data_IF_042612274446
#
_entry.id   IF_042612274446
#
_cell.length_a   1.000
_cell.length_b   1.000
_cell.length_c   1.000
_cell.angle_alpha   90.00
_cell.angle_beta   90.00
_cell.angle_gamma   90.00
#
_symmetry.space_group_name_H-M   'P 1'
#
loop_
_entity.id
_entity.type
_entity.pdbx_description
1 polymer ?
#
# COMPACT_ATOMS: atom_id res chain seq x y z
N UNK A 1 -6.32 -24.07 -19.10
CA UNK A 1 -5.71 -23.07 -18.33
C UNK A 1 -5.17 -23.17 -17.34
N UNK A 2 -4.09 -22.98 -16.51
CA UNK A 2 -3.55 -23.49 -15.83
C UNK A 2 -3.46 -23.08 -14.61
N UNK A 3 -3.96 -24.18 -13.42
CA UNK A 3 -4.10 -23.95 -12.10
C UNK A 3 -3.29 -23.38 -11.66
N UNK A 4 -3.26 -22.26 -10.67
CA UNK A 4 -2.69 -21.37 -9.39
C UNK A 4 -2.52 -21.66 -8.22
N UNK A 5 -1.17 -22.07 -7.65
CA UNK A 5 -1.81 -22.34 -5.52
C UNK A 5 -1.12 -21.47 -5.37
N UNK A 6 -1.59 -20.29 -4.32
CA UNK A 6 -1.08 -19.28 -3.46
C UNK A 6 -0.80 -19.52 -2.42
N UNK A 7 0.53 -19.60 -1.71
CA UNK A 7 0.51 -20.16 -0.31
C UNK A 7 0.59 -18.73 0.69
N UNK A 8 -0.23 -18.77 1.30
CA UNK A 8 -0.16 -17.44 1.98
C UNK A 8 -1.24 -16.60 1.83
N UNK A 9 -2.35 -16.41 2.38
CA UNK A 9 -3.64 -15.78 1.94
C UNK A 9 -3.61 -14.14 2.88
N UNK A 10 -2.26 -13.78 2.91
CA UNK A 10 -2.22 -12.44 3.72
C UNK A 10 -2.25 -11.42 2.27
N UNK A 11 -1.70 -9.99 2.83
CA UNK A 11 -1.92 -9.29 1.65
C UNK A 11 -1.54 -8.95 0.46
N UNK A 12 -0.35 -9.68 -0.27
CA UNK A 12 0.58 -10.08 -0.98
C UNK A 12 -0.42 -11.26 -1.95
N UNK A 13 -0.59 -12.49 -1.11
CA UNK A 13 -1.60 -13.54 -1.35
C UNK A 13 -2.92 -12.97 -2.54
N UNK A 14 -3.09 -12.41 -1.29
CA UNK A 14 -5.09 -12.34 -1.57
C UNK A 14 -4.80 -10.96 -3.07
N UNK A 15 -3.97 -9.81 -3.12
CA UNK A 15 -4.05 -9.36 -3.87
C UNK A 15 -3.36 -9.91 -5.62
N UNK A 16 -2.52 -11.13 -5.43
CA UNK A 16 -2.41 -12.09 -6.47
C UNK A 16 -3.03 -12.56 -6.81
N UNK A 17 -4.13 -13.46 -5.80
CA UNK A 17 -5.71 -13.71 -6.50
C UNK A 17 -6.18 -13.31 -6.98
N UNK A 18 -6.75 -11.61 -6.34
CA UNK A 18 -7.58 -11.11 -7.15
C UNK A 18 -7.02 -10.53 -8.55
N UNK A 19 -6.04 -10.19 -8.84
CA UNK A 19 -5.15 -10.08 -10.15
C UNK A 19 -5.30 -11.16 -11.23
N UNK A 20 -4.69 -12.86 -10.62
CA UNK A 20 -5.08 -13.51 -11.27
C UNK A 20 -6.69 -14.21 -11.74
N UNK A 21 -7.14 -13.83 -10.80
CA UNK A 21 -8.73 -14.36 -10.84
C UNK A 21 -9.48 -13.20 -11.48
N UNK A 22 -9.46 -11.99 -11.77
CA UNK A 22 -9.71 -11.12 -12.78
C UNK A 22 -9.07 -11.52 -14.04
N UNK A 23 -8.16 -12.31 -14.51
CA UNK A 23 -7.80 -12.75 -15.64
C UNK A 23 -8.05 -13.87 -16.42
N UNK A 24 -8.92 -14.04 -15.50
CA UNK A 24 -9.82 -15.57 -15.67
C UNK A 24 -8.97 -16.75 -15.03
N UNK A 25 -8.19 -16.53 -14.39
CA UNK A 25 -7.52 -17.80 -14.25
C UNK A 25 -8.40 -18.82 -13.23
N UNK A 26 -7.70 -19.88 -12.89
CA UNK A 26 -8.06 -20.61 -11.64
C UNK A 26 -7.15 -20.55 -10.51
N UNK A 27 -7.54 -20.11 -9.78
CA UNK A 27 -6.78 -19.61 -8.46
C UNK A 27 -7.10 -20.12 -6.91
N UNK A 28 -6.39 -21.02 -6.50
CA UNK A 28 -6.77 -21.45 -5.18
C UNK A 28 -5.10 -21.10 -3.92
N UNK A 29 -5.82 -20.43 -3.17
CA UNK A 29 -4.93 -20.15 -2.17
C UNK A 29 -5.23 -20.56 -1.23
N UNK A 30 -4.14 -21.10 -0.48
CA UNK A 30 -4.07 -21.61 1.22
C UNK A 30 -3.38 -21.21 2.68
N UNK A 31 -4.42 -21.15 3.48
CA UNK A 31 -3.79 -20.04 4.57
C UNK A 31 -4.43 -20.94 5.47
N UNK A 32 -2.80 -20.84 6.73
CA UNK A 32 -3.18 -21.69 7.84
C UNK A 32 -3.65 -21.01 8.58
N UNK A 33 -4.04 -19.42 8.83
CA UNK A 33 -5.27 -18.61 9.92
C UNK A 33 -6.12 -17.96 9.18
N UNK A 34 -7.17 -18.36 8.91
CA UNK A 34 -8.04 -17.36 8.06
C UNK A 34 -8.62 -15.76 8.75
N UNK A 35 -8.22 -16.46 9.85
CA UNK A 35 -8.09 -15.10 11.15
C UNK A 35 -7.06 -13.95 11.10
N UNK A 36 -6.39 -13.96 10.58
CA UNK A 36 -5.12 -13.38 10.07
C UNK A 36 -4.90 -12.27 11.04
N UNK A 37 -4.78 -12.99 12.56
CA UNK A 37 -4.22 -12.28 13.99
C UNK A 37 -3.03 -11.97 13.58
N UNK A 38 -2.30 -13.17 13.23
CA UNK A 38 -0.37 -12.67 13.27
C UNK A 38 -0.11 -12.10 11.85
N UNK A 39 -1.22 -11.78 10.80
CA UNK A 39 -0.52 -11.60 9.53
C UNK A 39 -0.28 -9.87 9.52
N UNK A 40 0.91 -9.69 9.22
CA UNK A 40 1.96 -8.25 9.14
C UNK A 40 0.88 -7.27 8.78
N UNK A 41 0.25 -7.42 7.82
CA UNK A 41 -0.28 -6.78 6.98
C UNK A 41 -1.30 -5.63 8.13
N UNK A 42 -2.38 -6.61 8.32
CA UNK A 42 -3.32 -6.42 9.67
C UNK A 42 -2.99 -5.54 10.88
N UNK A 43 -1.91 -6.42 10.97
CA UNK A 43 -1.02 -5.05 12.01
C UNK A 43 -0.50 -4.02 11.79
N UNK A 44 -0.50 -3.50 10.90
CA UNK A 44 0.24 -2.19 10.22
C UNK A 44 -0.58 -1.16 10.31
N UNK A 45 -0.06 -0.23 10.45
CA UNK A 45 -0.47 1.13 10.37
C UNK A 45 -1.28 1.57 9.28
N UNK A 46 -1.14 0.71 7.83
CA UNK A 46 -1.90 1.25 6.22
C UNK A 46 -1.50 1.84 5.85
N UNK A 47 -0.21 2.43 6.34
CA UNK A 47 0.46 3.62 5.45
C UNK A 47 0.31 3.45 3.95
N UNK A 48 0.11 4.48 3.42
CA UNK A 48 0.34 4.57 2.20
C UNK A 48 1.12 6.18 1.81
N UNK A 49 2.16 5.81 0.23
CA UNK A 49 3.06 7.06 0.50
C UNK A 49 3.59 6.81 -1.63
N UNK A 50 4.21 7.88 -2.01
CA UNK A 50 4.56 7.85 -3.01
C UNK A 50 6.01 8.22 -2.88
N UNK A 51 6.55 8.50 -1.96
CA UNK A 51 7.81 9.32 -1.35
C UNK A 51 8.62 8.59 -1.10
N UNK A 52 9.72 7.61 -2.05
CA UNK A 52 10.70 6.87 -2.08
C UNK A 52 11.82 7.04 -3.04
N UNK A 53 12.62 6.31 -2.54
CA UNK A 53 14.22 6.61 -3.35
C UNK A 53 14.23 6.37 -4.45
N UNK A 54 13.89 5.30 -4.72
CA UNK A 54 13.94 4.25 -6.10
C UNK A 54 12.54 4.71 -6.85
N UNK A 55 13.04 5.03 -8.30
CA UNK A 55 11.70 4.64 -9.39
C UNK A 55 10.27 3.60 -9.23
N UNK A 56 10.71 2.70 -9.24
CA UNK A 56 9.87 1.52 -9.10
C UNK A 56 8.87 1.26 -7.73
N UNK A 57 9.68 1.86 -6.68
CA UNK A 57 8.84 2.57 -5.73
C UNK A 57 8.25 3.18 -5.87
N UNK A 58 8.18 4.33 -6.11
CA UNK A 58 7.62 5.73 -6.70
C UNK A 58 6.22 4.85 -7.50
N UNK A 59 6.62 4.35 -8.86
CA UNK A 59 5.54 4.03 -9.29
C UNK A 59 4.62 3.05 -8.95
N UNK A 60 4.73 1.78 -8.10
CA UNK A 60 4.29 1.24 -7.13
C UNK A 60 3.13 1.69 -6.02
N UNK A 61 3.99 2.72 -5.47
CA UNK A 61 3.10 3.72 -4.83
C UNK A 61 2.15 4.64 -5.30
N UNK A 62 2.32 5.18 -6.60
CA UNK A 62 1.11 5.51 -6.99
C UNK A 62 0.25 4.90 -7.63
N UNK A 63 0.30 3.79 -8.27
CA UNK A 63 -0.34 2.56 -8.68
C UNK A 63 -1.39 2.30 -7.39
N UNK A 64 -0.90 2.13 -6.29
CA UNK A 64 -1.83 1.42 -5.07
C UNK A 64 -2.50 2.56 -4.40
N UNK A 65 -2.11 3.97 -4.70
CA UNK A 65 -2.91 5.10 -3.78
C UNK A 65 -4.35 5.35 -5.30
N UNK A 66 -3.64 5.03 -6.48
CA UNK A 66 -5.00 5.46 -7.13
C UNK A 66 -5.95 3.47 -7.27
N UNK A 67 -5.36 2.63 -7.21
CA UNK A 67 -6.35 1.18 -6.53
C UNK A 67 -6.87 1.41 -5.45
N UNK A 68 -6.30 2.11 -4.59
CA UNK A 68 -7.07 2.26 -3.29
C UNK A 68 -8.04 3.62 -3.19
N UNK A 69 -7.94 4.50 -4.21
CA UNK A 69 -9.04 5.36 -4.28
C UNK A 69 -10.46 4.81 -5.25
N UNK A 70 -10.22 3.85 -6.02
CA UNK A 70 -11.20 2.95 -6.68
C UNK A 70 -12.22 1.87 -5.78
N UNK A 71 -11.31 1.55 -4.60
CA UNK A 71 -11.99 0.55 -3.64
C UNK A 71 -13.45 0.49 -3.99
N UNK A 72 -14.17 1.45 -4.03
CA UNK A 72 -15.56 1.49 -4.14
C UNK A 72 -16.28 0.91 -5.27
N UNK A 73 -15.32 1.13 -6.58
CA UNK A 73 -15.94 0.78 -7.69
C UNK A 73 -15.11 -0.67 -7.70
N UNK A 74 -13.85 -1.08 -7.77
CA UNK A 74 -12.52 -1.99 -8.06
C UNK A 74 -13.00 -2.80 -7.06
N UNK A 75 -13.37 -3.03 -6.16
CA UNK A 75 -13.83 -4.40 -4.80
C UNK A 75 -15.25 -4.54 -4.71
N UNK A 76 -16.26 -3.71 -5.17
CA UNK A 76 -17.43 -3.98 -5.24
C UNK A 76 -17.95 -5.31 -5.77
N UNK A 77 -18.91 -5.91 -4.55
CA UNK A 77 -19.20 -7.36 -4.64
C UNK A 77 -21.23 -7.28 -4.76
N UNK A 78 -21.72 -8.14 -4.64
CA UNK A 78 -23.15 -8.79 -3.97
C UNK A 78 -23.20 -8.58 -2.64
N UNK A 79 -22.32 -9.06 -2.08
CA UNK A 79 -22.33 -9.06 -0.72
C UNK A 79 -21.86 -7.72 0.01
N UNK A 80 -20.63 -7.47 -0.43
CA UNK A 80 -20.15 -5.51 -0.27
C UNK A 80 -20.70 -4.64 -1.17
N UNK A 81 -21.91 -4.04 -1.49
CA UNK A 81 -21.68 -2.90 -2.23
C UNK A 81 -21.33 -1.57 -2.37
N UNK A 82 -21.05 -1.48 -0.96
CA UNK A 82 -20.10 -0.33 -0.72
C UNK A 82 -18.52 -0.42 -0.28
N UNK A 83 -18.08 -1.18 -0.84
CA UNK A 83 -16.35 -1.27 0.00
C UNK A 83 -15.50 0.11 0.67
N UNK A 84 -15.27 -0.26 1.67
CA UNK A 84 -14.74 0.59 1.80
C UNK A 84 -12.95 0.20 2.81
N UNK A 85 -12.05 1.17 2.70
CA UNK A 85 -10.76 0.71 3.91
C UNK A 85 -10.71 1.99 4.45
N UNK A 86 -11.54 2.98 5.33
CA UNK A 86 -11.65 4.10 5.94
C UNK A 86 -10.26 5.05 5.98
N UNK A 87 -10.24 5.12 4.35
CA UNK A 87 -9.28 5.84 4.38
C UNK A 87 -9.05 7.52 4.45
N UNK A 88 -8.23 7.69 5.19
CA UNK A 88 -7.47 9.22 5.83
C UNK A 88 -6.71 9.54 4.84
N UNK A 89 -6.52 10.42 4.02
CA UNK A 89 -5.67 11.60 3.00
C UNK A 89 -4.96 12.39 4.31
N UNK A 90 -3.95 12.73 4.97
CA UNK A 90 -3.75 13.71 5.53
C UNK A 90 -1.82 14.18 5.13
N UNK A 91 -1.61 13.13 4.13
CA UNK A 91 -0.18 13.46 3.59
C UNK A 91 0.69 12.45 4.41
N UNK A 92 2.26 12.92 3.98
CA UNK A 92 3.53 12.34 5.06
C UNK A 92 4.48 13.27 4.59
N UNK A 93 4.54 13.77 6.07
CA UNK A 93 5.68 14.66 6.17
C UNK A 93 7.34 13.61 6.46
N UNK A 94 8.47 13.63 5.55
CA UNK A 94 9.31 13.20 5.61
C UNK A 94 10.83 13.65 6.22
N UNK A 95 11.66 13.85 7.45
CA UNK A 95 12.30 14.79 7.84
C UNK A 95 13.75 14.51 7.86
N UNK A 96 14.69 14.49 7.26
CA UNK A 96 15.98 14.43 6.89
C UNK A 96 16.86 15.21 7.73
N UNK A 97 18.15 14.57 8.95
CA UNK A 97 19.16 15.37 8.62
C UNK A 97 20.36 15.92 8.06
N UNK A 98 21.21 16.29 8.35
CA UNK A 98 22.15 16.31 7.29
C UNK A 98 23.13 14.60 6.77
N UNK A 99 23.13 13.96 7.96
CA UNK A 99 23.74 12.78 7.17
C UNK A 99 22.82 12.05 5.99
N UNK A 100 21.76 12.10 5.84
CA UNK A 100 20.67 11.77 4.78
C UNK A 100 19.81 12.78 3.85
N UNK A 101 20.86 14.39 3.45
CA UNK A 101 20.09 15.39 2.91
C UNK A 101 20.42 14.71 1.25
N UNK A 102 21.62 14.54 1.20
CA UNK A 102 22.04 14.28 0.00
C UNK A 102 21.22 13.32 -0.83
N UNK A 103 21.01 11.84 0.02
CA UNK A 103 20.27 10.97 -0.67
C UNK A 103 19.12 11.52 -0.79
N UNK A 104 18.31 12.58 -0.08
CA UNK A 104 16.89 12.52 -0.33
C UNK A 104 16.94 14.08 -1.60
N UNK A 105 17.98 14.84 -1.81
CA UNK A 105 17.78 15.48 -2.54
C UNK A 105 18.13 14.80 -4.31
N UNK A 106 19.21 13.54 -4.12
CA UNK A 106 19.07 12.88 -5.56
C UNK A 106 17.21 12.36 -5.90
N UNK A 107 17.03 11.64 -4.44
CA UNK A 107 15.92 11.43 -4.80
C UNK A 107 14.27 12.09 -5.40
N UNK A 108 14.91 13.56 -5.36
CA UNK A 108 13.66 14.46 -5.64
C UNK A 108 13.82 14.55 -7.26
N UNK A 109 14.76 14.03 -7.36
CA UNK A 109 14.60 14.31 -9.30
C UNK A 109 14.21 12.51 -9.75
N UNK A 110 14.29 11.38 -9.31
CA UNK A 110 13.32 10.78 -9.50
C UNK A 110 12.01 10.86 -8.89
N UNK A 111 11.26 11.45 -7.84
CA UNK A 111 10.06 11.89 -7.45
C UNK A 111 9.38 13.17 -8.66
N UNK A 112 10.44 13.87 -9.58
CA UNK A 112 9.41 14.90 -10.44
C UNK A 112 9.71 14.35 -11.56
N UNK A 113 10.87 13.03 -11.58
CA UNK A 113 10.34 12.01 -12.95
C UNK A 113 9.43 11.34 -12.95
N UNK A 114 8.95 10.68 -11.87
CA UNK A 114 7.47 9.77 -12.04
C UNK A 114 6.24 10.84 -11.29
N UNK A 115 6.22 11.97 -10.97
CA UNK A 115 5.32 13.24 -11.08
C UNK A 115 4.80 13.12 -9.32
N UNK A 116 5.80 12.47 -8.44
CA UNK A 116 5.15 11.97 -7.61
C UNK A 116 3.88 13.39 -6.88
N UNK A 117 4.58 14.56 -7.02
CA UNK A 117 3.79 15.63 -6.15
C UNK A 117 4.17 15.88 -5.04
N UNK A 118 5.66 15.47 -4.61
CA UNK A 118 6.64 16.04 -3.67
C UNK A 118 7.04 17.46 -3.62
N UNK A 119 6.87 17.85 -2.54
CA UNK A 119 7.25 19.29 -1.96
C UNK A 119 8.57 19.23 -1.40
N UNK A 120 9.87 20.26 -1.91
CA UNK A 120 10.89 19.96 -0.86
C UNK A 120 10.71 21.55 -0.25
N UNK A 121 11.12 21.40 1.31
CA UNK A 121 11.50 22.51 2.19
C UNK A 121 13.02 22.34 2.87
N UNK A 122 13.39 23.23 3.10
CA UNK A 122 14.65 23.89 4.06
C UNK A 122 14.34 23.32 5.48
N UNK A 123 15.14 22.70 6.30
CA UNK A 123 14.87 22.32 7.51
C UNK A 123 14.15 23.82 8.36
N UNK A 124 14.82 24.88 8.23
CA UNK A 124 14.96 26.32 8.56
C UNK A 124 13.44 26.78 8.47
N UNK A 125 12.89 26.58 7.23
CA UNK A 125 11.71 26.50 6.65
C UNK A 125 10.59 25.86 7.20
N UNK A 126 10.94 24.77 8.05
CA UNK A 126 9.60 23.78 8.16
C UNK A 126 8.57 23.92 9.24
N UNK A 127 9.27 25.15 10.31
CA UNK A 127 8.33 26.27 11.36
C UNK A 127 7.46 26.93 10.58
N UNK A 128 7.42 27.18 9.13
CA UNK A 128 6.37 28.31 8.35
C UNK A 128 5.31 27.39 7.85
N UNK A 129 5.55 26.23 7.46
CA UNK A 129 4.74 25.25 7.26
C UNK A 129 4.16 24.49 8.10
N UNK A 130 4.70 23.87 9.12
CA UNK A 130 4.20 23.10 10.18
C UNK A 130 4.96 23.82 11.85
N UNK A 131 3.71 24.31 11.89
CA UNK A 131 4.41 25.51 13.50
C UNK A 131 4.58 24.67 14.81
N UNK A 132 3.85 23.33 14.56
CA UNK A 132 3.88 22.56 15.69
C UNK A 132 5.29 21.55 15.59
N UNK A 133 5.85 21.77 14.70
CA UNK A 133 7.30 20.69 15.11
C UNK A 133 8.22 21.56 15.00
N UNK A 134 9.31 20.54 16.02
CA UNK A 134 10.62 21.16 16.25
C UNK A 134 11.92 20.74 15.20
N UNK A 135 12.16 21.53 14.47
CA UNK A 135 12.91 21.73 12.96
C UNK A 135 14.43 22.09 13.64
N UNK A 136 15.04 21.49 15.00
CA UNK A 136 16.68 21.06 15.02
C UNK A 136 16.77 19.68 14.73
N UNK A 137 17.76 19.99 14.12
CA UNK A 137 18.77 18.72 13.55
C UNK A 137 18.25 18.78 11.90
N UNK A 138 16.94 19.30 11.41
CA UNK A 138 16.38 18.95 9.95
C UNK A 138 17.27 20.11 9.02
N UNK A 139 17.79 18.89 8.21
CA UNK A 139 18.51 19.60 6.82
C UNK A 139 17.17 19.96 5.67
N UNK A 140 16.85 19.39 5.58
CA UNK A 140 15.75 19.31 4.68
C UNK A 140 14.57 18.07 5.47
N UNK A 141 13.13 18.69 4.33
CA UNK A 141 12.06 17.36 4.91
C UNK A 141 11.07 17.75 3.47
N UNK A 142 10.35 16.52 3.42
CA UNK A 142 9.90 16.63 1.74
C UNK A 142 8.37 16.21 2.37
N UNK A 143 7.15 16.42 1.95
CA UNK A 143 5.64 16.24 1.83
C UNK A 143 4.97 16.53 0.78
N UNK A 144 3.81 15.43 0.77
CA UNK A 144 3.07 15.59 -0.37
C UNK A 144 1.97 16.60 -0.09
N UNK A 145 0.79 17.10 -0.70
CA UNK A 145 -0.88 17.82 -0.71
C UNK A 145 -1.43 16.80 0.01
N UNK A 146 -2.38 17.04 0.88
CA UNK A 146 -3.29 16.62 1.67
C UNK A 146 -4.25 15.26 1.22
N UNK A 147 -4.06 15.18 -0.29
CA UNK A 147 -4.93 14.55 -1.03
C UNK A 147 -4.00 13.01 -1.47
N UNK A 148 -2.67 13.16 -1.73
CA UNK A 148 -2.26 12.23 -2.38
C UNK A 148 -1.81 11.18 -1.76
N UNK A 149 -1.84 10.97 -0.41
CA UNK A 149 -0.57 9.90 0.77
C UNK A 149 -1.58 10.05 2.26
N UNK A 150 -1.61 9.21 2.94
CA UNK A 150 -2.16 8.57 4.22
C UNK A 150 -2.18 7.55 4.66
N UNK A 151 -3.77 6.71 4.99
CA UNK A 151 -3.25 5.75 5.71
C UNK A 151 -5.14 4.81 5.68
N UNK A 152 -5.00 4.02 5.69
CA UNK A 152 -6.02 2.86 5.54
C UNK A 152 -6.59 1.93 6.68
N UNK A 153 -7.78 1.26 6.99
CA UNK A 153 -7.63 0.26 7.68
C UNK A 153 -7.23 -0.61 6.65
N UNK A 154 -5.99 -1.45 7.59
CA UNK A 154 -5.59 -2.54 6.62
C UNK A 154 -6.55 -4.13 6.52
N UNK A 155 -6.93 -3.74 7.44
CA UNK A 155 -8.05 -5.18 7.96
C UNK A 155 -8.96 -5.07 7.24
N UNK A 156 -9.75 -3.85 7.10
CA UNK A 156 -11.00 -3.53 5.86
C UNK A 156 -10.16 -3.77 4.39
N UNK A 157 -9.55 -3.09 4.20
CA UNK A 157 -8.79 -3.06 2.71
C UNK A 157 -8.53 -4.50 2.22
N UNK A 158 -7.90 -5.81 3.29
CA UNK A 158 -7.91 -7.11 2.89
C UNK A 158 -9.18 -7.57 2.40
N UNK A 159 -10.11 -7.40 3.69
CA UNK A 159 -11.66 -8.17 3.61
C UNK A 159 -12.03 -8.02 2.37
N UNK A 160 -11.91 -6.62 1.52
CA UNK A 160 -12.56 -5.96 0.45
C UNK A 160 -11.75 -7.11 -0.70
N UNK A 161 -10.61 -6.63 -0.75
CA UNK A 161 -9.86 -7.51 -1.46
C UNK A 161 -10.11 -8.29 -1.83
N UNK A 162 -10.15 -9.83 -0.74
CA UNK A 162 -10.72 -11.37 -0.54
C UNK A 162 -11.76 -11.26 -0.85
N UNK A 163 -13.13 -10.48 -0.44
CA UNK A 163 -14.13 -10.69 -1.14
C UNK A 163 -14.19 -10.65 -2.64
N UNK A 164 -13.60 -9.97 -3.24
CA UNK A 164 -13.47 -9.77 -4.64
C UNK A 164 -12.93 -11.16 -5.37
N UNK A 165 -11.92 -11.13 -4.72
CA UNK A 165 -11.30 -12.31 -5.57
C UNK A 165 -12.14 -13.69 -5.31
N UNK A 166 -12.62 -13.68 -4.31
CA UNK A 166 -13.49 -14.75 -3.88
C UNK A 166 -14.68 -14.77 -5.10
N UNK A 167 -15.19 -13.76 -5.36
CA UNK A 167 -16.88 -13.53 -6.24
C UNK A 167 -15.91 -13.74 -7.63
N UNK A 168 -14.45 -13.00 -7.70
CA UNK A 168 -13.92 -13.55 -9.07
C UNK A 168 -14.12 -15.35 -9.45
N UNK A 169 -14.13 -15.63 -8.11
CA UNK A 169 -13.79 -16.97 -8.62
C UNK A 169 -12.46 -17.83 -7.78
N UNK A 170 -11.95 -16.64 -7.25
CA UNK A 170 -10.74 -17.68 -6.26
C UNK A 170 -10.71 -18.64 -5.32
N UNK A 171 -10.66 -19.90 -4.75
CA UNK A 171 -10.88 -20.48 -3.59
C UNK A 171 -10.18 -19.93 -2.53
N UNK A 172 -10.34 -20.16 -1.32
CA UNK A 172 -9.47 -20.01 -0.35
C UNK A 172 -9.55 -21.16 0.87
N UNK A 173 -8.82 -21.84 1.03
CA UNK A 173 -8.74 -22.94 1.64
C UNK A 173 -7.89 -22.75 2.96
N UNK A 174 -8.31 -23.36 4.25
CA UNK A 174 -7.58 -23.48 5.58
C UNK A 174 -6.52 -24.42 5.03
N UNK A 175 -5.70 -24.19 5.42
CA UNK A 175 -4.35 -25.51 5.43
C UNK A 175 -2.79 -24.55 5.90
N UNK A 176 -1.84 -25.67 5.92
CA UNK A 176 -0.27 -25.37 5.63
C UNK A 176 0.24 -26.25 5.01
N UNK A 177 1.07 -25.47 4.20
CA UNK A 177 2.15 -26.13 3.23
C UNK A 177 2.91 -26.37 4.33
N UNK A 178 3.18 -27.52 4.46
CA UNK A 178 4.89 -28.38 4.94
C UNK A 178 5.67 -28.45 4.01
N UNK A 179 5.88 -28.75 2.86
CA UNK A 179 6.79 -28.97 1.97
C UNK A 179 6.19 -29.28 0.54
N UNK A 180 6.84 -29.35 -0.49
CA UNK A 180 6.84 -29.57 -1.87
C UNK A 180 7.72 -30.61 -1.96
N UNK A 181 6.97 -31.21 -3.32
CA UNK A 181 7.52 -32.09 -3.94
C UNK A 181 7.42 -31.92 -5.17
N UNK A 182 8.68 -32.24 -5.58
CA UNK A 182 8.69 -32.97 -7.38
C UNK A 182 7.70 -33.76 -7.63
#
# INVERSE_FOLDING_TARGET
MDDVVIIGGGIIGTATAYFLSKEGRKVKVIERDPTYKTASFPLSLGGFRRQFFQTENILLGKFAREFIFQIPELLKTEKNPKPTASMVTNGYLLMFGPEHAEEQYKALENHKACEAGTKNIKGSELSNFFPYINSDGIETATFTDNQSEGWIDPFMFHGALKSKAIELGAEFVKGEIKSLSE
#
